data_IF_333543046063
#
_entry.id   IF_333543046063
#
_cell.length_a   1.000
_cell.length_b   1.000
_cell.length_c   1.000
_cell.angle_alpha   90.00
_cell.angle_beta   90.00
_cell.angle_gamma   90.00
#
_symmetry.space_group_name_H-M   'P 1'
#
loop_
_entity.id
_entity.type
_entity.pdbx_description
1 polymer ?
#
# COMPACT_ATOMS: atom_id res chain seq x y z
N UNK A 1 1.47 43.74 -12.67
CA UNK A 1 0.19 43.56 -12.93
C UNK A 1 0.38 41.90 -14.09
N UNK A 2 1.13 41.36 -14.71
CA UNK A 2 1.09 40.13 -15.51
C UNK A 2 1.35 38.82 -14.42
N UNK A 3 2.20 39.06 -13.39
CA UNK A 3 2.10 38.20 -12.20
C UNK A 3 0.91 38.02 -11.21
N UNK A 4 0.08 39.13 -10.81
CA UNK A 4 -0.99 38.90 -10.08
C UNK A 4 -2.37 38.71 -11.09
N UNK A 5 -2.29 38.59 -12.39
CA UNK A 5 -3.38 37.75 -13.44
C UNK A 5 -2.99 36.28 -13.61
N UNK A 6 -1.84 35.86 -13.64
CA UNK A 6 -1.33 34.44 -13.68
C UNK A 6 -1.68 33.70 -12.52
N UNK A 7 -1.59 34.63 -11.43
CA UNK A 7 -1.90 33.61 -10.27
C UNK A 7 -3.03 33.62 -9.81
N UNK A 8 -3.93 34.39 -9.77
CA UNK A 8 -5.43 34.59 -10.10
C UNK A 8 -5.98 33.19 -11.42
N UNK A 9 -5.38 33.38 -12.33
CA UNK A 9 -5.83 31.85 -13.50
C UNK A 9 -5.73 30.76 -12.87
N UNK A 10 -4.38 30.95 -12.52
CA UNK A 10 -3.94 29.09 -11.72
C UNK A 10 -4.51 28.85 -10.54
N UNK A 11 -5.02 29.66 -10.07
CA UNK A 11 -6.24 29.61 -8.58
C UNK A 11 -7.68 29.04 -8.61
N UNK A 12 -8.04 29.66 -10.21
CA UNK A 12 -9.37 29.30 -10.57
C UNK A 12 -9.39 28.32 -11.30
N UNK A 13 -8.22 27.79 -12.08
CA UNK A 13 -7.81 26.54 -12.87
C UNK A 13 -8.01 25.52 -12.05
N UNK A 14 -7.76 25.58 -10.81
CA UNK A 14 -6.91 24.40 -9.76
C UNK A 14 -8.36 24.02 -9.32
N UNK A 15 -9.02 25.71 -9.09
CA UNK A 15 -10.59 24.91 -7.72
C UNK A 15 -11.63 24.42 -8.73
N UNK A 16 -11.20 24.82 -10.67
CA UNK A 16 -12.11 23.83 -11.37
C UNK A 16 -11.90 22.42 -11.35
N UNK A 17 -10.67 22.27 -11.51
CA UNK A 17 -10.25 20.70 -11.83
C UNK A 17 -10.68 20.31 -10.21
N UNK A 18 -10.03 20.52 -9.16
CA UNK A 18 -10.61 19.49 -8.12
C UNK A 18 -11.81 19.59 -8.04
N UNK A 19 -12.82 20.84 -8.35
CA UNK A 19 -14.58 20.47 -8.53
C UNK A 19 -14.76 19.67 -9.20
N UNK A 20 -14.38 19.45 -10.46
CA UNK A 20 -14.92 18.33 -12.30
C UNK A 20 -13.89 17.28 -11.10
N UNK A 21 -12.95 16.95 -10.85
CA UNK A 21 -12.59 15.43 -10.34
C UNK A 21 -13.23 15.07 -8.94
N UNK A 22 -13.76 15.83 -8.17
CA UNK A 22 -14.01 15.27 -6.83
C UNK A 22 -15.94 15.32 -7.35
N UNK A 23 -16.61 15.65 -8.34
CA UNK A 23 -18.26 15.73 -8.96
C UNK A 23 -17.96 14.34 -9.73
N UNK A 24 -17.03 13.48 -10.07
CA UNK A 24 -16.74 12.97 -10.68
C UNK A 24 -16.39 11.60 -10.07
N UNK A 25 -15.46 11.22 -9.21
CA UNK A 25 -14.79 10.40 -8.69
C UNK A 25 -14.87 9.98 -6.99
N UNK A 26 -15.50 11.23 -6.01
CA UNK A 26 -15.99 11.15 -5.16
C UNK A 26 -17.12 12.37 -4.64
N UNK A 27 -18.07 12.14 -5.16
CA UNK A 27 -19.04 13.10 -5.06
C UNK A 27 -19.85 13.24 -3.54
N UNK A 28 -19.60 12.21 -2.92
CA UNK A 28 -19.62 12.63 -1.58
C UNK A 28 -18.91 13.65 -0.48
N UNK A 29 -17.35 13.80 -0.88
CA UNK A 29 -16.55 14.28 -0.76
C UNK A 29 -16.69 16.29 -0.71
N UNK A 30 -17.27 16.64 -0.42
CA UNK A 30 -17.96 18.25 -1.23
C UNK A 30 -17.04 19.24 -0.42
N UNK A 31 -17.00 20.01 -1.44
CA UNK A 31 -15.96 21.35 -1.40
C UNK A 31 -16.65 22.46 -0.31
N UNK A 32 -16.02 22.82 0.63
CA UNK A 32 -16.33 23.48 1.75
C UNK A 32 -15.74 24.68 1.53
N UNK A 33 -16.31 25.86 1.74
CA UNK A 33 -15.67 27.99 1.53
C UNK A 33 -14.94 27.45 3.58
N UNK A 34 -14.25 27.93 3.23
CA UNK A 34 -13.52 28.29 4.68
C UNK A 34 -12.74 29.57 5.05
N UNK A 35 -13.59 30.60 6.19
CA UNK A 35 -13.04 31.82 6.52
C UNK A 35 -11.54 31.76 6.70
N UNK A 36 -11.16 32.93 5.02
CA UNK A 36 -9.52 32.97 4.90
C UNK A 36 -8.62 33.35 6.33
N UNK A 37 -7.23 32.32 6.34
CA UNK A 37 -6.33 32.02 7.43
C UNK A 37 -7.02 31.23 8.58
N UNK A 38 -7.94 30.66 8.37
CA UNK A 38 -8.99 29.78 9.86
C UNK A 38 -9.10 28.50 8.69
N UNK A 39 -9.61 28.15 9.81
CA UNK A 39 -9.98 25.95 9.72
C UNK A 39 -11.54 26.02 9.91
N UNK A 40 -12.31 27.19 9.86
CA UNK A 40 -13.70 27.19 10.31
C UNK A 40 -14.75 27.46 9.10
N UNK A 41 -15.38 26.71 9.07
CA UNK A 41 -16.49 26.49 7.82
C UNK A 41 -16.59 28.04 7.99
N UNK A 42 -17.48 28.41 6.54
CA UNK A 42 -18.68 29.11 6.47
C UNK A 42 -19.34 29.27 7.00
N UNK A 43 -20.10 28.22 6.41
CA UNK A 43 -21.50 27.66 6.38
C UNK A 43 -21.87 25.89 7.27
N UNK A 44 -22.85 26.45 7.88
CA UNK A 44 -23.37 24.94 8.54
C UNK A 44 -23.53 23.54 7.65
N UNK A 45 -22.94 22.34 8.08
CA UNK A 45 -22.52 21.55 7.00
C UNK A 45 -23.05 20.01 7.52
N UNK A 46 -23.00 20.11 8.66
CA UNK A 46 -23.67 18.62 9.46
C UNK A 46 -25.13 18.15 9.35
N UNK A 47 -25.43 17.44 9.01
CA UNK A 47 -26.68 16.71 8.75
C UNK A 47 -27.47 17.38 7.52
N UNK A 48 -26.40 16.66 6.56
CA UNK A 48 -26.74 17.41 5.14
C UNK A 48 -27.31 18.96 4.82
N UNK A 49 -27.03 19.44 5.59
CA UNK A 49 -26.96 20.93 5.34
C UNK A 49 -26.14 21.66 4.21
N UNK A 50 -25.01 20.89 4.13
CA UNK A 50 -24.23 21.69 2.83
C UNK A 50 -24.44 20.24 1.68
N UNK A 51 -24.53 20.83 0.46
CA UNK A 51 -24.56 20.06 -0.88
C UNK A 51 -23.83 20.96 -2.00
N UNK A 52 -23.67 20.37 -3.17
CA UNK A 52 -22.98 20.45 -3.91
C UNK A 52 -23.96 21.68 -4.60
N UNK A 53 -25.10 21.79 -4.52
CA UNK A 53 -26.15 22.95 -4.97
C UNK A 53 -25.25 24.42 -3.61
N UNK A 54 -25.99 23.92 -2.75
CA UNK A 54 -25.61 24.96 -1.98
C UNK A 54 -24.12 25.57 -2.08
N UNK A 55 -22.90 24.68 -2.34
CA UNK A 55 -21.55 25.21 -3.14
C UNK A 55 -21.94 25.96 -4.02
N UNK A 56 -22.31 25.64 -5.05
CA UNK A 56 -22.58 26.15 -6.48
C UNK A 56 -23.50 27.22 -6.02
N UNK A 57 -24.72 27.66 -5.21
CA UNK A 57 -24.67 28.80 -4.86
C UNK A 57 -24.17 30.12 -4.60
N UNK A 58 -23.37 29.51 -3.30
CA UNK A 58 -22.21 30.01 -2.14
C UNK A 58 -21.41 30.80 -3.43
N UNK A 59 -20.80 30.32 -4.47
CA UNK A 59 -19.73 30.53 -4.88
C UNK A 59 -19.83 31.05 -6.41
N UNK A 60 -21.08 31.48 -6.47
CA UNK A 60 -21.86 32.29 -8.35
C UNK A 60 -21.37 33.73 -7.87
N UNK A 61 -21.15 34.32 -6.54
CA UNK A 61 -20.28 35.79 -6.58
C UNK A 61 -18.76 35.57 -5.99
N UNK A 62 -18.07 36.45 -6.12
CA UNK A 62 -16.91 36.37 -5.83
C UNK A 62 -16.41 36.62 -4.11
N UNK A 63 -15.67 35.85 -3.68
CA UNK A 63 -15.84 35.89 -2.23
C UNK A 63 -14.30 35.57 -2.34
N UNK A 64 -13.74 35.91 -1.15
CA UNK A 64 -12.51 35.97 -0.11
C UNK A 64 -12.33 34.79 0.72
N UNK A 65 -12.23 33.35 0.37
CA UNK A 65 -12.59 32.24 1.10
C UNK A 65 -10.89 31.66 0.40
N UNK A 66 -10.54 30.98 1.96
CA UNK A 66 -10.01 29.22 1.58
C UNK A 66 -10.89 28.82 1.38
N UNK A 67 -10.38 27.58 0.64
CA UNK A 67 -11.43 26.80 -0.04
C UNK A 67 -10.70 25.01 1.17
N UNK A 68 -11.58 23.85 1.25
CA UNK A 68 -11.33 22.47 2.34
C UNK A 68 -12.34 21.37 1.41
N UNK A 69 -12.35 20.64 1.96
CA UNK A 69 -12.70 19.03 1.77
C UNK A 69 -13.59 18.92 2.77
N UNK A 70 -14.56 18.48 2.72
CA UNK A 70 -15.50 18.08 3.42
C UNK A 70 -15.59 16.50 3.01
N UNK A 71 -14.29 15.98 3.88
CA UNK A 71 -14.20 14.09 4.30
C UNK A 71 -15.47 12.72 4.33
N UNK A 72 -15.44 12.05 3.29
CA UNK A 72 -16.38 11.20 3.42
C UNK A 72 -15.62 9.87 2.95
N UNK A 73 -15.46 9.92 1.52
CA UNK A 73 -14.98 8.46 0.77
C UNK A 73 -13.20 8.56 1.06
N UNK A 74 -12.70 10.23 1.04
CA UNK A 74 -11.41 9.78 1.13
C UNK A 74 -10.66 10.79 2.66
N UNK A 75 -9.28 10.35 2.38
CA UNK A 75 -8.75 10.31 4.21
C UNK A 75 -7.66 11.17 3.71
N UNK A 76 -7.20 11.78 4.43
CA UNK A 76 -6.05 12.48 4.33
C UNK A 76 -4.97 12.23 5.78
N UNK A 77 -3.30 11.97 5.46
CA UNK A 77 -2.30 12.24 6.12
C UNK A 77 -1.66 13.48 6.37
N UNK A 78 -2.05 14.14 7.71
CA UNK A 78 -1.51 15.58 7.38
C UNK A 78 -0.56 15.52 8.21
N UNK A 79 0.65 15.49 7.84
CA UNK A 79 2.15 16.22 8.60
C UNK A 79 2.06 18.16 8.66
N UNK A 80 2.45 17.90 9.87
CA UNK A 80 2.83 19.30 10.41
C UNK A 80 4.35 19.91 9.93
N UNK A 81 5.16 19.20 9.77
CA UNK A 81 6.43 18.94 9.45
C UNK A 81 7.35 18.32 8.15
N UNK A 82 7.86 19.07 7.36
CA UNK A 82 8.78 18.17 6.39
C UNK A 82 9.56 16.91 7.03
N UNK A 83 10.35 17.00 8.09
CA UNK A 83 11.03 15.74 8.42
C UNK A 83 11.00 14.65 8.62
N UNK A 84 9.18 14.66 9.44
CA UNK A 84 8.33 13.62 9.75
C UNK A 84 8.12 12.85 8.36
N UNK A 85 7.22 14.16 7.70
CA UNK A 85 7.11 13.44 6.42
C UNK A 85 7.98 12.76 5.31
N UNK A 86 9.00 13.39 5.61
CA UNK A 86 10.69 11.99 4.95
C UNK A 86 10.74 11.27 5.55
N UNK A 87 10.62 11.39 6.80
CA UNK A 87 11.00 9.95 7.77
C UNK A 87 9.56 8.64 7.02
N UNK A 88 8.26 9.43 7.20
CA UNK A 88 7.79 8.54 6.80
C UNK A 88 7.11 8.25 5.11
N UNK A 89 7.45 8.56 4.67
CA UNK A 89 8.10 8.48 2.93
C UNK A 89 9.28 7.45 2.64
N UNK A 90 9.93 7.07 3.54
CA UNK A 90 11.23 6.39 3.48
C UNK A 90 10.54 4.69 4.22
N UNK A 91 9.63 5.17 5.26
CA UNK A 91 8.87 3.80 6.10
C UNK A 91 7.87 3.15 4.82
N UNK A 92 6.97 4.31 4.07
CA UNK A 92 5.47 4.09 3.70
C UNK A 92 6.06 4.53 2.16
N UNK A 93 6.60 4.15 1.05
CA UNK A 93 6.62 4.22 -0.36
C UNK A 93 5.10 4.64 -0.90
N UNK A 94 4.01 4.38 -0.11
CA UNK A 94 3.20 4.55 -0.96
C UNK A 94 2.83 6.03 -0.78
N UNK A 95 2.85 7.18 -0.15
CA UNK A 95 3.35 8.52 0.29
C UNK A 95 3.40 9.25 -0.86
N UNK A 96 4.90 8.27 -1.82
CA UNK A 96 5.16 8.76 -2.92
C UNK A 96 4.59 9.02 -4.23
N UNK A 97 3.52 7.99 -4.11
CA UNK A 97 2.53 7.78 -5.34
C UNK A 97 1.53 8.49 -5.00
N UNK A 98 1.37 8.75 -3.50
CA UNK A 98 -0.16 9.45 -3.00
C UNK A 98 -0.47 10.68 -3.89
N UNK A 99 -1.35 11.57 -3.99
CA UNK A 99 -1.85 12.60 -4.13
C UNK A 99 -1.41 13.42 -3.50
N UNK A 100 -0.90 14.97 -3.31
CA UNK A 100 0.38 15.44 -2.40
C UNK A 100 0.32 17.05 -2.57
N UNK A 101 -0.03 17.83 -1.64
CA UNK A 101 0.15 19.35 -1.66
C UNK A 101 1.38 19.81 -0.47
N UNK A 102 1.89 20.56 -0.78
CA UNK A 102 2.90 21.07 0.41
C UNK A 102 1.67 22.09 0.95
N UNK A 103 1.56 22.26 2.82
CA UNK A 103 1.31 23.43 3.13
C UNK A 103 2.52 24.01 3.98
N UNK A 104 2.37 25.35 4.56
CA UNK A 104 3.44 26.33 5.13
C UNK A 104 4.44 25.63 5.57
N UNK A 105 4.45 24.74 6.51
CA UNK A 105 5.25 23.81 6.78
C UNK A 105 5.46 22.21 6.96
N UNK A 106 4.37 21.30 6.19
CA UNK A 106 4.57 20.19 5.85
C UNK A 106 3.61 20.13 4.69
N UNK A 107 3.00 18.71 4.88
CA UNK A 107 2.78 18.07 3.68
C UNK A 107 0.99 17.47 3.87
N UNK A 108 0.38 17.87 2.61
CA UNK A 108 -1.28 16.27 3.11
C UNK A 108 -0.45 15.56 2.29
N UNK A 109 -1.44 14.27 2.10
CA UNK A 109 -1.38 12.86 1.39
C UNK A 109 -2.65 12.75 1.46
N UNK A 110 -3.32 12.28 0.02
CA UNK A 110 -4.46 11.67 -0.18
C UNK A 110 -4.82 10.57 -0.40
N UNK A 111 -5.63 9.42 0.34
CA UNK A 111 -5.55 8.26 -0.05
C UNK A 111 -7.53 8.24 -0.45
N UNK A 112 -7.79 6.98 -0.95
CA UNK A 112 -8.64 6.22 -0.40
C UNK A 112 -8.70 6.13 0.54
N UNK A 113 -10.53 6.34 0.92
CA UNK A 113 -11.12 5.73 2.52
C UNK A 113 -11.22 3.93 2.40
N UNK A 114 -10.40 3.03 2.86
CA UNK A 114 -11.03 1.61 2.83
C UNK A 114 -12.13 1.49 3.58
N UNK A 115 -12.91 0.79 3.78
CA UNK A 115 -13.79 -0.03 4.51
C UNK A 115 -13.45 -0.29 5.74
N UNK A 116 -12.35 -1.38 5.41
CA UNK A 116 -11.73 -1.66 6.96
C UNK A 116 -11.29 -0.19 7.72
N UNK A 117 -11.23 0.70 7.60
CA UNK A 117 -11.21 1.32 8.36
C UNK A 117 -12.26 1.94 9.37
N UNK A 118 -13.50 1.74 9.00
CA UNK A 118 -14.22 1.72 9.98
C UNK A 118 -14.61 0.25 10.46
N UNK A 119 -14.27 -0.81 10.35
CA UNK A 119 -14.71 -2.13 10.98
C UNK A 119 -13.30 -2.01 11.67
N UNK A 120 -12.30 -1.17 11.65
CA UNK A 120 -11.04 -1.23 12.49
C UNK A 120 -11.10 -0.24 13.14
N UNK A 121 -12.39 1.06 13.61
CA UNK A 121 -12.38 2.31 13.75
C UNK A 121 -11.02 3.15 14.12
N UNK A 122 -10.89 3.61 12.75
CA UNK A 122 -10.05 4.75 12.40
C UNK A 122 -10.65 5.96 12.09
N UNK A 123 -11.33 6.62 13.14
CA UNK A 123 -11.75 7.79 12.60
C UNK A 123 -10.75 9.01 12.80
N UNK A 124 -11.37 10.15 12.11
CA UNK A 124 -11.00 11.61 12.75
C UNK A 124 -11.07 11.96 14.02
N UNK A 125 -9.97 12.20 14.56
CA UNK A 125 -9.93 12.69 16.12
C UNK A 125 -8.49 13.48 16.45
N UNK A 126 -8.94 13.99 17.68
CA UNK A 126 -7.51 15.12 18.37
C UNK A 126 -7.43 14.36 19.08
N UNK A 127 -5.17 14.54 18.85
CA UNK A 127 -4.26 14.06 19.21
C UNK A 127 -4.35 12.28 19.74
N UNK A 128 -4.87 11.91 18.45
CA UNK A 128 -4.34 10.57 18.64
C UNK A 128 -3.66 9.62 18.65
N UNK A 129 -2.14 10.22 18.31
CA UNK A 129 -0.61 10.27 18.46
C UNK A 129 0.07 11.32 19.32
N UNK A 130 -0.20 11.76 19.87
CA UNK A 130 0.22 13.14 20.91
C UNK A 130 1.53 13.32 20.66
N UNK A 131 2.16 12.24 20.36
CA UNK A 131 3.58 12.38 20.41
C UNK A 131 4.46 12.58 19.20
N UNK A 132 3.46 12.13 17.96
CA UNK A 132 4.23 12.72 16.30
C UNK A 132 3.28 14.02 15.90
N UNK A 133 4.38 14.73 14.98
CA UNK A 133 3.60 15.69 14.81
C UNK A 133 3.02 15.63 12.87
N UNK A 134 1.92 14.46 13.14
CA UNK A 134 0.89 14.43 12.10
C UNK A 134 -0.25 13.89 12.84
N UNK A 135 -1.44 14.42 11.64
CA UNK A 135 -2.78 13.91 12.15
C UNK A 135 -3.69 13.14 10.73
N UNK A 136 -4.59 12.81 11.06
CA UNK A 136 -5.16 11.95 10.57
C UNK A 136 -6.71 12.68 10.08
N UNK A 137 -6.68 13.15 8.99
CA UNK A 137 -8.07 13.49 8.58
C UNK A 137 -9.37 12.65 7.85
N UNK A 138 -10.16 12.33 8.72
CA UNK A 138 -11.46 11.60 7.81
C UNK A 138 -12.59 11.95 8.41
N UNK A 139 -13.51 11.00 8.28
CA UNK A 139 -14.91 11.10 8.70
C UNK A 139 -14.78 10.67 10.38
N UNK A 140 -15.34 11.39 11.30
CA UNK A 140 -15.29 11.42 12.39
C UNK A 140 -16.16 9.90 12.65
N UNK A 141 -16.15 9.43 14.00
CA UNK A 141 -17.18 8.14 14.61
C UNK A 141 -18.71 8.83 14.79
N UNK A 142 -18.95 9.82 14.84
CA UNK A 142 -20.60 10.02 14.96
C UNK A 142 -20.72 10.18 13.45
N UNK A 143 -20.40 9.59 12.33
CA UNK A 143 -20.62 10.06 11.07
C UNK A 143 -20.26 11.12 10.58
N UNK A 144 -19.80 12.40 11.24
CA UNK A 144 -19.66 13.62 10.41
C UNK A 144 -18.08 13.47 9.66
N UNK A 145 -18.38 14.54 8.87
CA UNK A 145 -17.06 14.69 7.61
C UNK A 145 -16.04 15.16 8.51
N UNK A 146 -14.94 15.60 8.68
CA UNK A 146 -13.64 15.95 8.89
C UNK A 146 -13.47 17.06 8.02
N UNK A 147 -12.62 18.06 8.28
CA UNK A 147 -12.48 19.45 7.31
C UNK A 147 -10.92 19.17 7.26
N UNK A 148 -10.52 19.56 6.29
CA UNK A 148 -9.15 19.76 5.41
C UNK A 148 -9.04 20.51 4.55
N UNK A 149 -8.31 22.01 4.85
CA UNK A 149 -7.69 22.91 4.17
C UNK A 149 -6.96 22.46 2.44
N UNK A 150 -7.36 22.84 1.37
CA UNK A 150 -6.58 22.79 0.49
C UNK A 150 -6.16 23.74 -1.04
N UNK A 151 -5.42 23.19 -1.08
CA UNK A 151 -4.94 24.30 -2.60
C UNK A 151 -6.37 24.59 -3.36
N UNK A 152 -6.57 25.87 -3.77
CA UNK A 152 -6.10 26.70 -4.31
C UNK A 152 -6.30 27.85 -2.35
N UNK A 153 -6.16 27.27 -0.87
CA UNK A 153 -6.29 28.01 -0.22
C UNK A 153 -4.72 28.41 0.28
N UNK A 154 -4.70 29.61 1.15
CA UNK A 154 -3.52 30.24 1.47
C UNK A 154 -2.00 29.39 1.87
N UNK A 155 -1.25 29.18 0.85
CA UNK A 155 0.24 28.37 1.76
C UNK A 155 -0.01 27.33 1.34
N UNK A 156 -0.56 26.89 0.49
CA UNK A 156 -1.12 25.73 -0.16
C UNK A 156 -1.13 25.49 -1.28
N UNK A 157 -0.11 24.29 -2.22
CA UNK A 157 0.08 23.77 -3.54
C UNK A 157 0.10 22.73 -3.85
N UNK A 158 -0.31 22.58 -5.09
CA UNK A 158 -0.38 21.35 -5.59
C UNK A 158 1.18 20.46 -5.96
N UNK A 159 1.74 19.60 -5.41
CA UNK A 159 3.01 18.83 -6.05
C UNK A 159 2.64 17.57 -7.00
N UNK A 160 1.66 16.91 -6.59
CA UNK A 160 0.80 16.16 -7.14
C UNK A 160 -0.48 15.95 -7.39
N UNK A 161 -1.37 16.59 -8.27
CA UNK A 161 -2.74 16.95 -7.83
C UNK A 161 -3.58 15.94 -8.02
N UNK A 162 -4.81 15.64 -7.60
CA UNK A 162 -5.20 14.40 -7.17
C UNK A 162 -6.18 14.49 -8.62
N UNK A 163 -6.36 14.89 -9.86
CA UNK A 163 -7.22 14.64 -11.13
C UNK A 163 -5.68 13.91 -12.29
N UNK A 164 -4.19 14.43 -11.36
CA UNK A 164 -3.34 13.75 -12.58
C UNK A 164 -2.75 12.39 -11.79
N UNK A 165 -3.08 12.27 -10.27
CA UNK A 165 -2.80 11.43 -9.10
C UNK A 165 -3.65 10.76 -8.63
N UNK A 166 -4.15 9.45 -9.08
CA UNK A 166 -5.71 8.92 -8.65
C UNK A 166 -4.83 8.65 -7.06
N UNK A 167 -6.19 8.77 -5.74
CA UNK A 167 -5.87 8.51 -4.67
C UNK A 167 -5.91 6.78 -4.50
N UNK A 168 -4.99 6.20 -4.00
CA UNK A 168 -5.30 4.81 -3.79
C UNK A 168 -5.82 4.48 -2.19
N UNK A 169 -6.33 3.45 -1.59
CA UNK A 169 -6.31 2.77 -0.55
C UNK A 169 -5.30 3.56 0.19
N UNK A 170 -5.22 3.74 1.76
CA UNK A 170 -4.46 3.96 2.78
C UNK A 170 -3.71 2.72 3.03
N UNK A 171 -2.63 1.89 3.48
CA UNK A 171 -2.95 0.89 3.77
C UNK A 171 -3.16 0.76 5.69
N UNK A 172 -3.53 -0.69 6.14
CA UNK A 172 -3.43 -1.03 7.19
C UNK A 172 -2.17 -0.50 8.32
N UNK A 173 -0.55 -0.44 7.49
CA UNK A 173 0.49 -0.45 8.21
C UNK A 173 0.63 1.09 8.36
N UNK A 174 0.40 1.96 7.64
CA UNK A 174 0.23 3.67 7.40
C UNK A 174 -0.89 4.04 8.22
N UNK A 175 -1.85 3.17 8.69
CA UNK A 175 -3.24 3.95 9.49
C UNK A 175 -2.81 3.55 10.82
N UNK A 176 -2.69 2.37 11.14
CA UNK A 176 -2.24 2.35 12.48
C UNK A 176 -0.87 3.08 12.86
N UNK A 177 -0.30 4.04 12.06
CA UNK A 177 1.42 4.53 12.58
C UNK A 177 0.27 6.00 12.44
N UNK A 178 -0.77 6.50 11.97
CA UNK A 178 -1.16 7.74 11.64
C UNK A 178 -2.20 7.74 12.68
N UNK A 179 -2.83 7.14 12.97
CA UNK A 179 -4.22 7.22 13.42
C UNK A 179 -4.14 5.90 15.00
N UNK A 180 -5.45 5.95 15.79
CA UNK A 180 -5.45 5.43 16.63
C UNK A 180 -7.05 4.92 16.05
N UNK A 181 -7.04 2.91 15.95
CA UNK A 181 -7.81 2.22 15.60
C UNK A 181 -9.03 1.70 17.40
N UNK A 182 -9.57 0.93 17.25
CA UNK A 182 -10.41 0.42 18.23
C UNK A 182 -9.34 0.05 19.68
N UNK A 183 -9.74 0.32 20.47
CA UNK A 183 -8.68 -0.21 21.42
C UNK A 183 -8.55 -1.71 21.41
N UNK A 184 -7.43 -2.23 21.10
CA UNK A 184 -7.02 -3.75 21.11
C UNK A 184 -7.74 -4.30 22.31
N UNK A 185 -8.76 -5.24 21.86
CA UNK A 185 -9.23 -6.54 23.05
C UNK A 185 -7.66 -7.12 23.52
N UNK A 186 -8.04 -6.77 24.86
CA UNK A 186 -6.98 -7.56 25.76
C UNK A 186 -6.55 -8.88 25.68
N UNK A 187 -5.52 -9.04 25.01
CA UNK A 187 -4.84 -10.39 24.94
C UNK A 187 -3.87 -10.40 26.16
N UNK A 188 -3.60 -11.91 26.38
CA UNK A 188 -2.77 -11.66 27.83
C UNK A 188 -1.17 -11.63 27.87
N UNK A 189 -0.73 -10.86 28.40
CA UNK A 189 0.74 -11.02 28.59
C UNK A 189 1.89 -11.83 27.27
N UNK A 190 2.33 -11.09 26.94
CA UNK A 190 3.67 -10.91 26.28
C UNK A 190 5.18 -11.33 26.92
N UNK A 191 5.57 -12.49 27.12
CA UNK A 191 6.79 -12.99 27.95
C UNK A 191 8.20 -12.07 26.75
N UNK A 192 9.18 -11.18 27.47
CA UNK A 192 10.08 -10.99 26.29
C UNK A 192 11.19 -11.77 26.51
N UNK A 193 11.80 -11.56 25.47
CA UNK A 193 13.24 -12.14 24.86
C UNK A 193 14.34 -11.46 23.77
N UNK A 194 15.57 -11.62 24.46
CA UNK A 194 16.48 -10.95 24.60
C UNK A 194 17.32 -10.59 23.34
N UNK A 195 17.83 -10.03 22.57
CA UNK A 195 19.03 -9.81 21.45
C UNK A 195 21.04 -10.32 21.86
N UNK A 196 21.33 -11.05 20.95
CA UNK A 196 22.69 -10.80 21.02
C UNK A 196 23.08 -10.12 19.56
N UNK A 197 24.34 -9.19 19.59
CA UNK A 197 25.04 -8.68 18.42
C UNK A 197 25.59 -9.65 17.76
N UNK A 198 27.08 -8.94 16.95
CA UNK A 198 27.27 -9.15 15.68
C UNK A 198 28.49 -9.43 15.15
N UNK A 199 28.50 -9.69 13.41
CA UNK A 199 28.95 -10.23 12.66
C UNK A 199 30.58 -10.58 12.84
N UNK A 200 31.18 -11.15 11.70
CA UNK A 200 31.36 -10.77 11.32
C UNK A 200 31.92 -11.39 9.43
N UNK A 201 32.08 -10.91 8.42
CA UNK A 201 32.44 -10.97 7.21
C UNK A 201 33.85 -11.89 6.53
N UNK A 202 33.78 -11.89 4.94
CA UNK A 202 33.59 -12.51 3.97
C UNK A 202 34.56 -13.57 3.32
N UNK A 203 34.22 -14.62 2.46
CA UNK A 203 35.06 -15.08 1.74
C UNK A 203 34.68 -15.82 0.51
N UNK A 204 35.35 -15.14 -0.37
CA UNK A 204 35.09 -15.69 -1.74
C UNK A 204 35.51 -16.71 -2.41
N UNK A 205 34.15 -17.81 -3.63
CA UNK A 205 35.21 -18.55 -3.96
C UNK A 205 34.10 -19.21 -5.34
N UNK A 206 34.54 -18.74 -6.83
CA UNK A 206 33.86 -19.17 -7.81
C UNK A 206 33.98 -20.52 -8.21
N UNK A 207 33.09 -21.47 -8.51
CA UNK A 207 33.03 -22.14 -9.32
C UNK A 207 31.93 -22.91 -10.13
N UNK A 208 31.86 -22.55 -11.40
CA UNK A 208 30.61 -23.12 -12.65
C UNK A 208 30.78 -24.51 -12.68
N UNK A 209 29.01 -24.55 -12.26
CA UNK A 209 28.13 -26.06 -12.16
C UNK A 209 26.90 -25.90 -12.79
N UNK A 210 26.63 -26.86 -12.90
CA UNK A 210 25.21 -26.78 -13.89
C UNK A 210 24.19 -26.47 -13.24
N UNK A 211 23.11 -25.29 -14.73
CA UNK A 211 21.91 -24.15 -13.96
C UNK A 211 21.35 -25.03 -12.84
N UNK A 212 21.98 -24.32 -11.33
CA UNK A 212 20.95 -24.92 -10.15
C UNK A 212 19.92 -24.33 -10.25
N UNK A 213 18.62 -25.01 -10.59
CA UNK A 213 17.59 -24.06 -10.15
C UNK A 213 17.77 -23.23 -9.17
N UNK A 214 17.10 -22.13 -8.92
CA UNK A 214 17.17 -21.04 -7.91
C UNK A 214 16.49 -21.57 -6.68
N UNK A 215 16.54 -22.61 -5.88
CA UNK A 215 16.00 -22.88 -4.51
C UNK A 215 14.55 -21.13 -4.34
N UNK A 216 13.86 -21.51 -3.73
CA UNK A 216 13.24 -20.43 -3.27
C UNK A 216 13.48 -19.73 -1.91
N UNK A 217 13.68 -18.47 -1.73
CA UNK A 217 14.11 -18.11 -0.43
C UNK A 217 12.97 -18.35 0.24
N UNK A 218 13.20 -18.46 1.59
CA UNK A 218 12.22 -19.23 2.37
C UNK A 218 11.71 -17.97 3.08
N UNK A 219 12.46 -17.18 3.24
CA UNK A 219 11.82 -15.79 3.85
C UNK A 219 10.99 -15.01 3.13
N UNK A 220 10.72 -15.41 1.64
CA UNK A 220 9.70 -14.93 0.21
C UNK A 220 8.46 -15.73 0.78
N UNK A 221 8.85 -16.85 1.28
CA UNK A 221 7.50 -18.12 1.40
C UNK A 221 7.06 -17.54 2.39
N UNK A 222 7.60 -17.08 3.58
CA UNK A 222 7.17 -16.70 4.68
C UNK A 222 6.26 -15.38 4.46
N UNK A 223 6.70 -14.51 3.81
CA UNK A 223 5.88 -13.41 3.53
C UNK A 223 4.90 -13.46 2.88
N UNK A 224 5.13 -14.34 2.17
CA UNK A 224 3.52 -14.74 0.94
C UNK A 224 2.79 -14.96 1.93
N UNK A 225 2.94 -16.28 2.89
CA UNK A 225 2.34 -16.61 3.48
C UNK A 225 1.56 -15.90 4.65
N UNK A 226 2.05 -15.15 5.21
CA UNK A 226 1.57 -14.05 5.93
C UNK A 226 0.72 -13.25 5.20
N UNK A 227 0.31 -13.07 3.66
CA UNK A 227 -0.44 -12.67 3.44
C UNK A 227 -1.52 -13.11 2.62
N UNK A 228 -1.72 -14.84 2.82
CA UNK A 228 -3.11 -15.05 2.66
C UNK A 228 -4.34 -14.89 3.44
N UNK A 229 -5.27 -14.98 2.81
CA UNK A 229 -6.38 -14.50 4.35
C UNK A 229 -6.58 -15.17 4.72
N UNK A 230 -7.44 -15.30 5.77
CA UNK A 230 -8.01 -16.30 7.25
C UNK A 230 -8.81 -17.31 7.07
N UNK A 231 -9.57 -16.76 5.68
CA UNK A 231 -10.39 -17.66 5.51
C UNK A 231 -10.10 -18.99 4.66
N UNK A 232 -8.53 -19.17 4.07
CA UNK A 232 -7.89 -19.74 3.24
C UNK A 232 -7.78 -21.28 4.31
N UNK A 233 -7.26 -21.04 5.57
CA UNK A 233 -7.32 -21.54 7.00
C UNK A 233 -8.51 -22.42 7.57
N UNK A 234 -9.67 -21.83 7.11
CA UNK A 234 -11.05 -22.19 7.33
C UNK A 234 -11.85 -23.35 6.58
N UNK A 235 -11.63 -23.24 5.12
CA UNK A 235 -11.89 -24.44 4.25
C UNK A 235 -11.01 -25.34 4.04
N UNK A 236 -11.55 -27.21 4.35
CA UNK A 236 -10.41 -27.75 4.00
C UNK A 236 -9.82 -28.21 3.07
N UNK A 237 -10.33 -27.56 1.74
CA UNK A 237 -10.18 -27.84 0.39
C UNK A 237 -8.43 -26.89 0.49
N UNK A 238 -8.99 -25.41 0.83
CA UNK A 238 -7.57 -24.20 0.39
C UNK A 238 -6.85 -24.64 1.53
N UNK A 239 -6.95 -24.84 2.82
CA UNK A 239 -6.20 -25.11 3.91
C UNK A 239 -5.27 -26.22 3.81
N UNK A 240 -5.67 -27.18 2.78
CA UNK A 240 -4.86 -28.37 2.35
C UNK A 240 -3.58 -28.14 1.25
N UNK A 241 -4.74 -27.63 0.43
CA UNK A 241 -3.89 -26.79 -0.96
C UNK A 241 -2.86 -26.42 -0.44
N UNK A 242 -2.96 -25.14 0.72
CA UNK A 242 -1.84 -24.92 1.37
C UNK A 242 -0.57 -25.05 1.57
N UNK A 243 -1.23 -26.14 2.51
CA UNK A 243 -0.13 -27.19 3.02
C UNK A 243 0.80 -28.16 1.95
N UNK A 244 0.03 -28.64 1.00
CA UNK A 244 0.40 -28.91 -0.32
C UNK A 244 1.52 -27.88 -1.04
N UNK A 245 1.26 -27.12 -1.22
CA UNK A 245 2.34 -26.02 -1.42
C UNK A 245 3.48 -25.63 -0.88
N UNK A 246 3.04 -25.21 0.30
CA UNK A 246 4.09 -25.36 1.30
C UNK A 246 5.15 -26.68 1.33
N UNK A 247 4.53 -27.60 1.28
CA UNK A 247 5.28 -29.47 1.09
C UNK A 247 5.92 -29.27 0.09
N UNK A 248 5.57 -28.82 -1.15
CA UNK A 248 6.16 -29.25 -2.59
C UNK A 248 7.49 -27.79 -2.38
N UNK A 249 7.22 -26.74 -2.15
CA UNK A 249 8.25 -26.11 -2.08
C UNK A 249 9.81 -26.35 -0.86
N UNK A 250 8.99 -27.04 0.36
CA UNK A 250 10.32 -27.75 1.42
C UNK A 250 10.95 -28.71 1.18
N UNK A 251 9.87 -29.51 -0.39
CA UNK A 251 10.85 -30.86 -0.96
C UNK A 251 12.21 -30.69 -1.63
N UNK A 252 12.45 -29.68 -1.62
CA UNK A 252 13.72 -28.94 -2.01
C UNK A 252 14.40 -28.42 -1.45
N UNK A 253 14.68 -28.13 -0.10
CA UNK A 253 15.20 -27.49 0.95
C UNK A 253 15.58 -28.46 2.07
N UNK A 254 16.42 -27.63 3.01
CA UNK A 254 16.49 -28.32 4.56
C UNK A 254 15.87 -27.91 5.68
N UNK A 255 14.84 -27.03 4.60
CA UNK A 255 14.11 -26.04 5.73
C UNK A 255 12.44 -26.81 6.16
N UNK A 256 12.16 -28.21 5.74
CA UNK A 256 10.71 -28.89 5.57
C UNK A 256 10.15 -28.54 6.95
N UNK A 257 10.87 -28.63 8.57
CA UNK A 257 10.88 -28.33 9.30
C UNK A 257 10.10 -26.89 9.39
N UNK A 258 10.58 -25.96 9.04
CA UNK A 258 10.26 -24.20 8.97
C UNK A 258 9.10 -24.08 8.33
N UNK A 259 8.59 -24.67 7.18
CA UNK A 259 7.51 -24.67 6.49
C UNK A 259 6.51 -25.42 6.99
N UNK A 260 6.65 -26.43 7.69
CA UNK A 260 5.55 -27.28 8.69
C UNK A 260 5.48 -26.50 9.95
N UNK A 261 6.27 -25.85 10.40
CA UNK A 261 6.04 -25.17 11.80
C UNK A 261 4.97 -23.90 11.18
N UNK A 262 5.27 -22.97 10.10
CA UNK A 262 4.67 -22.39 9.01
C UNK A 262 3.25 -22.92 8.53
N UNK A 263 2.91 -23.43 8.20
CA UNK A 263 1.69 -24.31 8.23
C UNK A 263 0.86 -24.30 9.05
N UNK A 264 1.78 -25.11 10.51
CA UNK A 264 0.57 -25.07 11.80
C UNK A 264 0.38 -23.50 12.15
N UNK A 265 1.19 -22.89 12.44
CA UNK A 265 0.73 -21.44 12.78
C UNK A 265 0.02 -20.56 11.71
N UNK A 266 0.04 -21.05 10.19
CA UNK A 266 -1.29 -20.47 9.71
C UNK A 266 -2.21 -21.24 9.67
N UNK A 267 -2.55 -22.67 10.65
CA UNK A 267 -3.42 -23.75 10.49
C UNK A 267 -4.53 -22.96 11.44
N UNK A 268 -3.51 -22.56 13.24
CA UNK A 268 -3.91 -21.69 14.02
C UNK A 268 -5.49 -20.95 13.92
N UNK A 269 -5.08 -20.21 12.57
CA UNK A 269 -5.81 -19.05 12.38
C UNK A 269 -7.38 -19.09 12.44
N UNK A 270 -7.62 -20.84 11.88
CA UNK A 270 -9.21 -21.66 12.04
C UNK A 270 -9.89 -21.73 13.47
N UNK A 271 -10.44 -21.74 14.07
CA UNK A 271 -11.12 -22.24 15.14
C UNK A 271 -11.45 -23.57 15.33
N UNK A 272 -11.26 -24.16 13.66
CA UNK A 272 -11.43 -25.95 13.62
C UNK A 272 -9.68 -26.57 13.59
N UNK A 273 -8.49 -25.97 14.51
CA UNK A 273 -7.44 -26.58 13.99
C UNK A 273 -7.35 -27.64 15.17
N UNK A 274 -6.59 -28.75 14.57
CA UNK A 274 -6.45 -29.89 15.39
C UNK A 274 -4.70 -29.71 15.68
N UNK A 275 -4.36 -29.59 17.15
CA UNK A 275 -2.37 -30.20 17.45
C UNK A 275 -2.23 -31.66 16.91
N UNK A 276 -1.61 -31.42 15.64
CA UNK A 276 -0.75 -32.44 15.64
C UNK A 276 -0.91 -33.25 13.83
N UNK A 277 -2.49 -32.43 13.77
CA UNK A 277 -3.27 -33.17 12.62
C UNK A 277 -2.06 -32.67 11.00
N UNK A 278 -1.64 -31.23 11.32
CA UNK A 278 -0.97 -30.82 10.40
C UNK A 278 0.15 -31.86 9.96
N UNK A 279 1.22 -32.38 11.64
CA UNK A 279 2.31 -32.75 11.09
C UNK A 279 1.72 -34.77 10.77
N UNK A 280 0.83 -34.96 10.63
CA UNK A 280 0.35 -36.39 10.18
C UNK A 280 0.08 -35.91 8.95
N UNK A 281 -0.54 -34.88 8.46
CA UNK A 281 -0.87 -34.44 6.56
C UNK A 281 0.55 -34.51 5.54
N UNK A 282 1.70 -33.59 6.45
CA UNK A 282 2.53 -33.60 5.75
C UNK A 282 3.64 -34.71 5.23
N UNK A 283 3.74 -35.59 5.91
CA UNK A 283 4.36 -36.81 5.18
C UNK A 283 3.57 -37.63 4.45
N UNK A 284 2.04 -37.10 3.96
CA UNK A 284 1.23 -37.68 2.64
C UNK A 284 0.91 -37.15 2.18
N UNK A 285 1.65 -35.78 1.75
CA UNK A 285 1.79 -34.95 0.56
C UNK A 285 2.43 -35.37 -0.31
N UNK A 286 2.46 -35.37 -1.66
CA UNK A 286 3.14 -35.45 -2.67
C UNK A 286 4.15 -34.75 -3.38
N UNK A 287 4.76 -34.68 -3.89
CA UNK A 287 5.89 -33.50 -4.45
C UNK A 287 5.58 -32.92 -5.94
N UNK A 288 3.74 -32.34 -6.35
CA UNK A 288 3.51 -31.98 -7.33
C UNK A 288 2.72 -31.14 -7.27
N UNK A 289 2.46 -30.33 -8.78
CA UNK A 289 1.31 -29.74 -8.85
C UNK A 289 1.52 -27.94 -8.61
N UNK A 290 1.26 -27.73 -6.76
CA UNK A 290 1.60 -26.36 -6.44
C UNK A 290 2.70 -26.29 -6.09
N UNK A 291 3.19 -24.90 -5.89
CA UNK A 291 4.76 -24.52 -5.88
C UNK A 291 4.82 -22.93 -5.59
N UNK A 292 5.76 -21.88 -5.27
CA UNK A 292 5.74 -20.67 -5.20
C UNK A 292 5.21 -19.78 -5.91
N UNK A 293 5.23 -20.20 -7.32
CA UNK A 293 4.27 -19.67 -8.34
C UNK A 293 2.69 -19.08 -7.62
N UNK A 294 1.55 -20.46 -7.09
CA UNK A 294 0.68 -20.38 -6.75
C UNK A 294 0.11 -19.48 -5.62
N UNK A 295 2.10 -20.21 -4.38
CA UNK A 295 1.85 -18.88 -3.56
C UNK A 295 1.30 -17.78 -3.69
N UNK A 296 2.18 -17.16 -4.77
CA UNK A 296 2.21 -15.52 -5.42
C UNK A 296 1.02 -15.36 -5.56
N UNK A 297 0.20 -16.12 -6.44
CA UNK A 297 -0.95 -15.84 -7.00
C UNK A 297 -2.03 -15.70 -5.70
N UNK A 298 -2.11 -16.40 -5.03
CA UNK A 298 -3.12 -16.11 -4.21
C UNK A 298 -2.73 -14.83 -2.82
N UNK A 299 -1.12 -14.60 -2.69
CA UNK A 299 -1.10 -13.36 -1.72
C UNK A 299 -1.39 -12.34 -2.95
N UNK A 300 -1.28 -12.22 -4.04
CA UNK A 300 -1.63 -11.28 -5.20
C UNK A 300 -3.40 -11.30 -4.98
N UNK A 301 -3.99 -12.57 -5.28
CA UNK A 301 -5.81 -12.31 -5.13
C UNK A 301 -6.18 -12.35 -3.59
N UNK A 302 -5.26 -12.21 -2.25
CA UNK A 302 -6.35 -12.42 -0.68
C UNK A 302 -5.87 -10.76 -0.65
N UNK A 303 -4.36 -10.52 -0.68
CA UNK A 303 -3.70 -8.96 0.02
C UNK A 303 -2.95 -8.32 -1.31
N UNK A 304 -3.61 -7.78 -2.72
CA UNK A 304 -2.99 -7.53 -3.83
C UNK A 304 -2.21 -6.41 -3.44
N UNK A 305 -2.19 -5.54 -2.21
CA UNK A 305 -1.40 -4.41 -1.70
C UNK A 305 -0.50 -4.61 -1.34
N UNK A 306 -0.58 -5.71 -0.14
CA UNK A 306 0.44 -5.59 0.44
C UNK A 306 1.61 -6.81 -0.02
N UNK A 307 1.06 -7.30 -1.03
CA UNK A 307 1.97 -8.56 -2.20
C UNK A 307 2.33 -7.27 -3.17
N UNK A 308 2.09 -6.29 -3.92
CA UNK A 308 2.57 -5.40 -4.35
C UNK A 308 3.65 -4.74 -3.66
N UNK A 309 3.42 -4.17 -2.46
CA UNK A 309 4.66 -3.30 -1.71
C UNK A 309 5.61 -4.56 -1.23
N UNK A 310 5.07 -5.55 -0.95
CA UNK A 310 6.07 -7.04 -0.43
C UNK A 310 7.31 -6.78 -1.72
N UNK A 311 6.70 -7.20 -3.02
CA UNK A 311 7.22 -7.60 -4.42
C UNK A 311 8.61 -5.74 -4.55
N UNK A 312 7.76 -4.87 -4.28
CA UNK A 312 8.25 -3.55 -4.64
C UNK A 312 9.67 -3.02 -3.61
N UNK A 313 9.39 -4.00 -2.31
CA UNK A 313 10.18 -3.60 -1.47
C UNK A 313 11.59 -4.06 -1.79
N UNK A 314 11.43 -5.74 -1.70
CA UNK A 314 12.24 -6.24 -2.75
C UNK A 314 13.35 -6.04 -3.65
N UNK A 315 12.80 -5.18 -5.17
CA UNK A 315 13.42 -4.75 -5.66
C UNK A 315 14.08 -3.06 -5.04
N UNK A 316 13.56 -2.49 -4.45
CA UNK A 316 13.86 -1.29 -3.80
C UNK A 316 15.13 -1.69 -3.00
N UNK A 317 15.63 -2.80 -2.25
CA UNK A 317 16.52 -3.25 -1.91
C UNK A 317 18.11 -3.80 -3.01
N UNK A 318 17.18 -4.28 -3.85
CA UNK A 318 18.39 -4.47 -4.60
C UNK A 318 18.90 -3.55 -5.54
N UNK A 319 17.77 -2.33 -5.85
CA UNK A 319 18.79 -1.22 -6.24
C UNK A 319 19.51 -0.28 -5.42
N UNK A 320 19.09 -0.07 -4.00
CA UNK A 320 19.85 0.47 -2.81
C UNK A 320 20.57 -0.15 -3.18
N UNK A 321 21.56 -1.18 -3.53
CA UNK A 321 22.85 -1.83 -3.29
C UNK A 321 23.48 -2.11 -4.78
N UNK A 322 22.60 -1.73 -5.90
CA UNK A 322 23.04 -1.81 -7.45
C UNK A 322 24.57 -0.55 -7.76
N UNK A 323 25.63 -1.58 -7.87
CA UNK A 323 26.98 -1.38 -8.55
C UNK A 323 26.35 -0.44 -9.86
N UNK A 324 25.72 -0.88 -10.84
CA UNK A 324 25.17 -0.97 -12.06
C UNK A 324 25.84 -1.94 -13.05
N UNK A 325 26.27 -2.69 -11.98
CA UNK A 325 27.10 -3.95 -13.20
C UNK A 325 26.14 -4.57 -13.78
N UNK A 326 25.97 -4.83 -14.97
CA UNK A 326 25.21 -6.03 -16.18
C UNK A 326 24.36 -7.11 -15.29
N UNK A 327 25.01 -7.49 -14.22
CA UNK A 327 24.50 -8.37 -13.41
C UNK A 327 23.19 -8.31 -12.56
N UNK A 328 23.79 -7.29 -11.83
CA UNK A 328 22.89 -6.45 -10.81
C UNK A 328 21.64 -5.62 -11.48
N UNK A 329 22.20 -5.23 -12.65
CA UNK A 329 21.11 -4.65 -13.59
C UNK A 329 19.79 -5.62 -14.02
N UNK A 330 20.67 -6.80 -14.25
CA UNK A 330 19.45 -8.02 -15.18
C UNK A 330 18.71 -8.60 -13.92
N UNK A 331 19.48 -8.38 -12.85
CA UNK A 331 18.47 -9.28 -11.57
C UNK A 331 17.64 -8.12 -11.45
N UNK A 332 17.87 -6.65 -11.02
CA UNK A 332 16.57 -5.99 -10.82
C UNK A 332 15.43 -6.16 -11.85
N UNK A 333 15.49 -5.63 -13.45
CA UNK A 333 15.25 -6.19 -14.20
C UNK A 333 14.39 -7.25 -14.18
N UNK A 334 14.66 -8.47 -13.80
CA UNK A 334 14.00 -9.70 -13.94
C UNK A 334 13.14 -9.66 -12.30
N UNK A 335 13.74 -9.43 -11.63
CA UNK A 335 12.12 -9.22 -10.21
C UNK A 335 11.79 -7.72 -10.39
N UNK A 336 11.50 -6.98 -11.15
CA UNK A 336 10.62 -5.95 -11.75
C UNK A 336 9.56 -6.50 -12.89
N UNK A 337 10.06 -7.33 -13.89
CA UNK A 337 8.84 -7.95 -15.37
C UNK A 337 8.51 -9.70 -14.74
N UNK A 338 9.35 -10.17 -13.81
CA UNK A 338 8.90 -11.45 -13.50
C UNK A 338 7.92 -11.79 -13.41
N UNK A 339 7.12 -12.26 -14.23
CA UNK A 339 5.67 -12.82 -14.42
C UNK A 339 4.74 -11.89 -15.01
N UNK A 340 5.59 -11.00 -16.12
CA UNK A 340 5.03 -9.98 -17.18
C UNK A 340 5.84 -10.76 -18.33
N UNK A 341 7.35 -10.82 -18.29
CA UNK A 341 7.98 -11.30 -19.49
C UNK A 341 8.25 -12.74 -19.45
N UNK A 342 8.27 -13.23 -20.22
CA UNK A 342 8.95 -14.85 -20.22
C UNK A 342 9.86 -14.96 -21.77
N UNK A 343 11.08 -15.74 -21.22
CA UNK A 343 11.96 -15.82 -22.50
C UNK A 343 11.67 -17.52 -23.07
N UNK A 344 11.07 -17.53 -24.19
CA UNK A 344 10.51 -19.07 -23.86
C UNK A 344 11.84 -19.87 -25.19
N UNK A 345 12.78 -18.81 -25.83
CA UNK A 345 13.81 -19.47 -26.41
C UNK A 345 15.53 -19.16 -25.57
N UNK A 346 16.17 -20.35 -25.96
CA UNK A 346 17.73 -19.98 -25.57
C UNK A 346 18.65 -19.19 -26.21
N UNK A 347 18.23 -18.59 -26.95
CA UNK A 347 18.50 -17.51 -27.85
C UNK A 347 18.32 -16.51 -27.91
N UNK A 348 17.36 -16.34 -26.79
CA UNK A 348 16.68 -14.70 -26.43
C UNK A 348 15.81 -14.13 -27.40
N UNK A 349 15.47 -14.78 -28.66
CA UNK A 349 15.06 -13.97 -29.90
C UNK A 349 13.01 -14.17 -29.63
N UNK A 350 12.87 -14.90 -28.70
CA UNK A 350 11.18 -14.80 -28.35
C UNK A 350 10.79 -14.87 -27.12
N UNK A 351 10.54 -14.04 -26.75
CA UNK A 351 9.89 -13.33 -25.37
C UNK A 351 8.06 -13.28 -25.67
N UNK A 352 7.61 -13.31 -24.44
CA UNK A 352 5.86 -13.00 -23.87
C UNK A 352 6.52 -12.62 -23.24
N UNK A 353 4.92 -11.15 -23.57
CA UNK A 353 4.19 -9.97 -22.48
C UNK A 353 3.09 -11.29 -21.85
N UNK A 354 2.58 -11.01 -20.75
CA UNK A 354 1.06 -11.37 -20.27
C UNK A 354 0.74 -9.88 -20.12
N UNK A 355 -0.42 -9.56 -20.68
CA UNK A 355 -0.85 -8.20 -20.79
C UNK A 355 -2.47 -8.10 -19.53
N UNK A 356 -2.30 -9.13 -18.98
CA UNK A 356 -3.18 -9.15 -17.66
C UNK A 356 -4.30 -10.00 -18.27
N UNK A 357 -4.36 -10.57 -19.20
CA UNK A 357 -5.25 -11.73 -19.96
C UNK A 357 -4.81 -12.79 -20.96
N UNK A 358 -3.72 -12.72 -21.84
CA UNK A 358 -3.15 -13.34 -22.56
C UNK A 358 -1.74 -13.39 -22.75
N UNK A 359 -0.51 -14.16 -22.80
CA UNK A 359 0.25 -14.01 -22.94
C UNK A 359 0.64 -14.02 -24.72
N UNK A 360 1.30 -12.52 -25.25
CA UNK A 360 1.39 -11.86 -26.71
C UNK A 360 3.11 -12.31 -26.76
N UNK A 361 2.96 -13.14 -27.91
CA UNK A 361 4.61 -12.90 -28.43
C UNK A 361 5.29 -11.53 -28.99
N UNK A 362 6.77 -11.12 -28.43
CA UNK A 362 7.18 -10.29 -28.77
C UNK A 362 8.81 -10.79 -29.31
N UNK A 363 8.98 -10.22 -30.14
CA UNK A 363 10.25 -10.74 -31.32
C UNK A 363 11.47 -9.80 -30.34
N UNK A 364 12.30 -10.56 -29.67
CA UNK A 364 13.66 -9.94 -29.02
C UNK A 364 13.38 -9.04 -27.95
N UNK A 365 12.13 -8.90 -27.61
CA UNK A 365 11.60 -7.80 -26.48
C UNK A 365 12.24 -6.49 -26.87
N UNK A 366 11.92 -5.48 -28.03
CA UNK A 366 12.01 -4.66 -28.37
C UNK A 366 12.20 -3.35 -27.46
N UNK A 367 10.80 -3.69 -26.78
CA UNK A 367 10.33 -2.73 -26.29
C UNK A 367 11.09 -2.68 -24.68
N UNK A 368 11.93 -3.41 -24.28
CA UNK A 368 12.50 -3.20 -22.94
C UNK A 368 14.21 -2.85 -23.02
N UNK A 369 14.32 -2.55 -24.25
CA UNK A 369 15.81 -2.26 -24.53
C UNK A 369 15.90 -0.63 -24.29
#
# INVERSE_FOLDING_TARGET
MVATAMSRVNVDGDLRRLEEWLLREYPADLIMPVKAGTKQPVKAHKNGKWTWEEYRAFMSLPKDVDIGILLRDLCVVDFDDEDTAVAFEKAFPELLEAPKENTRKGCHYFFRRPDYADAEGYFDGARQHSELPVDFKSVCSTGTSGLVCVCPSSHKRWVRPPWAHAPQEISRALLSRVAAGFPPQKSKKQLSLSSPGPSPGPSRGLSAGPSRRLQPDIEEVLQLLALLARGRADSYETWVQVGWCLHNIAGRSSDASRLLTAWKDFSKLSSKYKEGECQELWPKMADEGLGLGTLHMWAKQDSPYEYKGLVNSRVHEEIAHCDGSHNQIARITHALLKGRFVCATPDSKLWFEFTGTLWTADAECVHLR
#
